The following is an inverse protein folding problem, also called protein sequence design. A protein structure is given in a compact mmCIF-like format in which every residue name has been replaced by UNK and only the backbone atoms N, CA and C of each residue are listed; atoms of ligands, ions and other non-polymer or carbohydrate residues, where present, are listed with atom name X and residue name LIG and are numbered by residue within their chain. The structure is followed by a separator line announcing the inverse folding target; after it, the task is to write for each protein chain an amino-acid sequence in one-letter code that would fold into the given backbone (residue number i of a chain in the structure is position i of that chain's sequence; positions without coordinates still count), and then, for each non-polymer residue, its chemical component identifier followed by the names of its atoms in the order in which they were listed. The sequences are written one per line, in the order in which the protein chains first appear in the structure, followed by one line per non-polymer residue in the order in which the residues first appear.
data_IF_988771978500
#
_entry.id   IF_988771978500
#
_cell.length_a   1.000
_cell.length_b   1.000
_cell.length_c   1.000
_cell.angle_alpha   90.00
_cell.angle_beta   90.00
_cell.angle_gamma   90.00
#
_symmetry.space_group_name_H-M   'P 1'
#
loop_
_entity.id
_entity.type
_entity.pdbx_description
1 polymer ?
#
# COMPACT_ATOMS: atom_id res chain seq x y z
N UNK A 1 34.81 -29.17 -23.46
CA UNK A 1 35.20 -28.06 -23.16
C UNK A 1 34.11 -27.46 -23.13
N UNK A 2 33.14 -27.96 -21.98
CA UNK A 2 31.60 -27.47 -21.47
C UNK A 2 31.66 -26.17 -20.71
N UNK A 3 31.25 -25.24 -21.44
CA UNK A 3 31.24 -23.91 -20.84
C UNK A 3 29.92 -23.89 -20.02
N UNK A 4 30.46 -23.66 -18.85
CA UNK A 4 29.09 -23.48 -17.52
C UNK A 4 28.47 -22.09 -17.86
N UNK A 5 27.51 -22.22 -18.83
CA UNK A 5 26.24 -20.59 -18.52
C UNK A 5 25.76 -20.87 -16.83
N UNK A 6 26.83 -19.93 -16.49
CA UNK A 6 26.06 -19.16 -14.99
C UNK A 6 24.79 -18.49 -15.30
N UNK A 7 23.83 -19.19 -14.92
CA UNK A 7 22.35 -18.30 -14.56
C UNK A 7 22.36 -17.23 -13.92
N UNK A 8 22.07 -15.98 -14.36
CA UNK A 8 22.28 -14.69 -13.82
C UNK A 8 20.71 -14.27 -13.41
N UNK A 9 20.57 -14.39 -12.12
CA UNK A 9 19.43 -14.14 -11.46
C UNK A 9 19.08 -12.49 -11.89
N UNK A 10 17.80 -12.21 -11.91
CA UNK A 10 17.21 -10.92 -12.10
C UNK A 10 17.46 -10.47 -11.23
N UNK A 11 18.75 -9.33 -10.92
CA UNK A 11 18.53 -8.27 -9.91
C UNK A 11 17.40 -7.09 -10.16
N UNK A 12 16.34 -7.27 -8.81
CA UNK A 12 15.07 -6.52 -9.35
C UNK A 12 14.94 -5.23 -9.88
N UNK A 13 14.21 -4.61 -10.61
CA UNK A 13 13.60 -3.11 -11.22
C UNK A 13 13.85 -2.57 -10.16
N UNK A 14 14.03 -2.60 -8.55
CA UNK A 14 14.36 -1.67 -7.38
C UNK A 14 15.72 -1.49 -7.69
N UNK A 15 16.67 -2.48 -7.84
CA UNK A 15 18.23 -2.15 -8.08
C UNK A 15 18.41 -0.98 -8.83
N UNK A 16 17.54 -0.90 -10.05
CA UNK A 16 17.80 -0.24 -11.40
C UNK A 16 17.07 1.47 -10.64
N UNK A 17 15.88 1.55 -10.47
CA UNK A 17 15.04 2.14 -10.24
C UNK A 17 16.30 2.95 -8.68
N UNK A 18 16.78 2.55 -7.85
CA UNK A 18 17.90 3.28 -6.92
C UNK A 18 18.40 3.75 -7.05
N UNK A 19 19.16 3.10 -8.34
CA UNK A 19 20.55 3.64 -9.05
C UNK A 19 20.05 4.99 -10.20
N UNK A 20 19.12 5.04 -10.57
CA UNK A 20 18.64 5.97 -11.83
C UNK A 20 18.36 6.99 -10.65
N UNK A 21 17.71 6.98 -9.86
CA UNK A 21 17.32 7.78 -8.07
C UNK A 21 18.58 8.49 -7.94
N UNK A 22 19.67 7.67 -7.77
CA UNK A 22 20.80 8.29 -7.13
C UNK A 22 21.61 8.95 -8.35
N UNK A 23 21.60 8.80 -9.27
CA UNK A 23 22.32 8.99 -10.59
C UNK A 23 21.79 10.79 -10.57
N UNK A 24 20.47 10.50 -10.51
CA UNK A 24 19.41 12.26 -10.95
C UNK A 24 19.97 12.91 -9.71
N UNK A 25 19.73 12.73 -8.39
CA UNK A 25 20.45 13.30 -7.08
C UNK A 25 22.14 13.73 -7.27
N UNK A 26 22.37 13.04 -7.72
CA UNK A 26 23.79 13.15 -7.77
C UNK A 26 24.12 14.50 -8.78
N UNK A 27 23.28 14.22 -10.05
CA UNK A 27 23.80 15.68 -11.02
C UNK A 27 22.86 16.42 -10.22
N UNK A 28 21.48 16.90 -10.00
CA UNK A 28 20.91 17.73 -9.58
C UNK A 28 22.31 18.89 -8.52
N UNK A 29 23.60 17.80 -7.67
CA UNK A 29 24.21 17.96 -6.80
C UNK A 29 25.70 18.96 -7.41
N UNK A 30 25.90 18.23 -8.77
CA UNK A 30 27.01 18.79 -9.62
C UNK A 30 26.20 20.27 -10.17
N UNK A 31 24.82 20.32 -10.64
CA UNK A 31 24.29 21.54 -11.15
C UNK A 31 24.78 22.28 -9.97
N UNK A 32 24.35 22.19 -8.55
CA UNK A 32 24.20 23.24 -7.66
C UNK A 32 25.91 23.51 -7.09
N UNK A 33 26.45 22.51 -7.37
CA UNK A 33 28.18 22.88 -7.24
C UNK A 33 28.69 23.47 -8.45
N UNK A 34 28.56 23.55 -9.50
CA UNK A 34 28.94 23.90 -10.81
C UNK A 34 27.92 25.79 -11.04
N UNK A 35 27.06 26.08 -10.34
CA UNK A 35 26.02 27.10 -9.80
C UNK A 35 26.84 27.75 -8.72
N UNK A 36 27.98 27.58 -8.21
CA UNK A 36 28.55 27.75 -6.99
C UNK A 36 27.40 28.23 -5.57
N UNK A 37 26.29 27.32 -5.92
CA UNK A 37 25.09 27.76 -5.03
C UNK A 37 25.90 26.66 -3.51
N UNK A 38 26.42 25.56 -4.22
CA UNK A 38 27.24 24.38 -3.07
C UNK A 38 27.88 24.48 -2.59
N UNK A 39 28.70 25.05 -1.23
CA UNK A 39 29.93 24.79 -0.56
C UNK A 39 30.52 23.39 -0.33
N UNK A 40 29.58 22.79 -0.82
CA UNK A 40 30.17 21.01 -0.58
C UNK A 40 30.30 20.43 -1.78
N UNK A 41 31.55 19.43 -1.93
CA UNK A 41 31.48 18.29 -2.90
C UNK A 41 30.13 17.73 -3.33
N UNK A 42 30.47 17.74 -4.36
CA UNK A 42 29.04 16.48 -4.65
C UNK A 42 29.56 15.01 -4.04
N UNK A 43 28.65 14.04 -3.70
CA UNK A 43 29.13 13.43 -2.92
C UNK A 43 28.82 11.99 -3.99
N UNK A 44 30.25 11.24 -4.47
CA UNK A 44 29.94 10.59 -5.43
C UNK A 44 29.20 9.51 -5.41
N UNK A 45 28.27 9.06 -5.77
CA UNK A 45 27.33 7.87 -5.06
C UNK A 45 27.86 6.55 -5.61
N UNK A 46 27.74 5.63 -4.27
CA UNK A 46 28.29 4.74 -4.44
C UNK A 46 27.76 3.66 -5.06
N UNK A 47 28.34 3.69 -6.80
CA UNK A 47 27.63 2.67 -7.76
C UNK A 47 27.26 1.38 -7.81
N UNK A 48 26.31 0.70 -7.93
CA UNK A 48 26.68 -0.65 -8.56
C UNK A 48 26.81 -0.52 -10.45
N UNK A 49 27.82 -1.71 -10.54
CA UNK A 49 28.53 -1.75 -11.78
C UNK A 49 28.13 -1.24 -12.86
N UNK A 50 26.65 -1.00 -13.05
CA UNK A 50 25.99 -0.47 -14.26
C UNK A 50 25.90 1.00 -14.60
N UNK A 51 25.74 1.55 -13.83
CA UNK A 51 25.61 3.17 -14.05
C UNK A 51 26.23 3.75 -15.52
N UNK A 52 27.58 3.50 -15.68
CA UNK A 52 28.41 3.74 -16.73
C UNK A 52 27.57 3.03 -18.21
N UNK A 53 26.99 1.49 -17.74
CA UNK A 53 26.19 1.15 -19.15
C UNK A 53 25.06 2.79 -19.65
N UNK A 54 24.09 3.04 -18.28
CA UNK A 54 23.50 3.80 -19.05
C UNK A 54 23.94 5.17 -19.84
N UNK A 55 25.09 5.22 -20.08
CA UNK A 55 25.31 6.58 -20.70
C UNK A 55 25.85 6.26 -22.39
N UNK A 56 26.15 5.23 -22.15
CA UNK A 56 26.75 4.69 -23.77
C UNK A 56 25.67 5.50 -25.28
N UNK A 57 26.23 6.11 -25.93
CA UNK A 57 25.66 7.02 -27.24
C UNK A 57 24.68 6.17 -28.52
N UNK A 58 25.02 4.67 -28.00
CA UNK A 58 24.69 3.56 -29.06
C UNK A 58 23.83 2.32 -28.27
N UNK A 59 22.82 2.47 -27.71
CA UNK A 59 22.06 1.40 -26.77
C UNK A 59 20.90 1.25 -27.98
N UNK A 60 21.14 -0.16 -28.05
CA UNK A 60 20.27 -0.99 -28.84
C UNK A 60 19.34 -1.60 -27.47
N UNK A 61 17.90 -1.41 -27.66
CA UNK A 61 16.90 -1.37 -26.48
C UNK A 61 17.14 -2.40 -25.82
N UNK A 62 17.37 -2.32 -24.82
CA UNK A 62 17.61 -3.43 -23.60
C UNK A 62 16.74 -4.67 -23.34
N UNK A 63 15.51 -4.67 -24.37
CA UNK A 63 14.72 -5.73 -24.61
C UNK A 63 13.41 -5.12 -25.46
N UNK A 64 12.96 -6.08 -25.86
CA UNK A 64 11.62 -5.69 -26.81
C UNK A 64 10.38 -5.09 -25.70
N UNK A 65 10.08 -5.60 -24.32
CA UNK A 65 9.44 -4.89 -23.63
C UNK A 65 9.36 -5.05 -22.58
N UNK A 66 8.91 -3.46 -21.66
CA UNK A 66 8.87 -3.60 -19.92
C UNK A 66 7.93 -3.51 -19.81
N UNK A 67 7.12 -4.69 -18.35
CA UNK A 67 6.62 -4.69 -17.67
C UNK A 67 6.45 -3.82 -16.63
N UNK A 68 5.32 -3.68 -16.09
CA UNK A 68 5.45 -2.60 -14.96
C UNK A 68 4.29 -3.35 -13.90
N UNK A 69 4.13 -3.96 -13.06
CA UNK A 69 3.36 -4.19 -11.81
C UNK A 69 3.01 -3.57 -11.17
N UNK A 70 1.45 -3.25 -10.70
CA UNK A 70 1.40 -2.50 -9.89
C UNK A 70 1.61 -1.00 -10.27
N UNK A 71 1.08 -0.95 -11.51
CA UNK A 71 1.73 0.68 -12.25
C UNK A 71 1.01 1.85 -11.46
N UNK A 72 0.14 1.67 -10.99
CA UNK A 72 -0.81 2.74 -10.07
C UNK A 72 0.86 3.64 -9.34
N UNK A 73 1.80 3.13 -9.07
CA UNK A 73 2.89 3.68 -8.11
C UNK A 73 3.64 4.95 -9.00
N UNK A 74 3.93 5.16 -10.67
CA UNK A 74 4.38 6.03 -11.04
C UNK A 74 3.45 6.59 -11.46
N UNK A 75 2.03 6.99 -11.42
CA UNK A 75 1.09 8.23 -11.22
C UNK A 75 1.36 9.71 -10.65
N UNK A 76 2.30 9.67 -10.10
CA UNK A 76 2.68 10.95 -9.77
C UNK A 76 4.04 11.46 -10.38
N UNK A 77 3.63 12.31 -11.67
CA UNK A 77 4.61 12.48 -12.48
C UNK A 77 6.34 13.34 -12.12
N UNK A 78 5.61 14.15 -10.85
CA UNK A 78 6.66 15.03 -10.10
C UNK A 78 7.45 14.00 -8.89
N UNK A 79 7.29 12.85 -9.16
CA UNK A 79 8.25 11.73 -8.51
C UNK A 79 9.40 11.12 -9.01
N UNK A 80 10.92 11.17 -8.70
CA UNK A 80 11.70 10.32 -8.98
C UNK A 80 10.92 9.25 -9.41
N UNK A 81 10.57 7.97 -9.20
CA UNK A 81 9.70 6.68 -9.48
C UNK A 81 9.34 6.83 -11.21
N UNK A 82 8.49 7.98 -11.09
CA UNK A 82 7.99 8.78 -12.53
C UNK A 82 9.24 8.66 -13.34
N UNK A 83 10.28 9.82 -12.96
CA UNK A 83 11.32 10.25 -13.55
C UNK A 83 12.08 8.84 -13.85
N UNK A 84 12.16 7.85 -12.94
CA UNK A 84 13.25 6.77 -13.61
C UNK A 84 12.20 5.95 -14.72
N UNK A 85 11.15 5.43 -14.18
CA UNK A 85 11.07 4.77 -14.88
C UNK A 85 10.04 5.26 -16.73
N UNK A 86 10.11 6.55 -16.82
CA UNK A 86 10.05 7.53 -18.14
C UNK A 86 11.40 7.23 -18.66
N UNK A 87 12.31 7.32 -17.84
CA UNK A 87 13.86 7.03 -18.76
C UNK A 87 14.13 5.77 -18.99
N UNK A 88 13.63 4.91 -17.90
CA UNK A 88 13.84 3.35 -18.52
C UNK A 88 12.90 2.85 -19.57
N UNK A 89 11.87 3.27 -20.03
CA UNK A 89 10.80 2.95 -20.72
C UNK A 89 11.49 3.84 -22.21
N UNK A 90 12.35 4.91 -22.38
CA UNK A 90 12.91 5.02 -23.79
C UNK A 90 13.60 3.71 -23.98
N UNK A 91 14.50 2.89 -23.34
CA UNK A 91 15.10 1.68 -23.65
C UNK A 91 14.51 0.52 -23.77
N UNK A 92 13.07 0.35 -24.17
CA UNK A 92 12.44 -0.72 -24.77
C UNK A 92 11.71 0.08 -25.81
N UNK A 93 11.04 -1.50 -26.58
CA UNK A 93 10.24 -0.96 -27.58
C UNK A 93 9.02 -0.51 -27.21
N UNK A 94 8.58 -1.75 -26.79
CA UNK A 94 6.76 -1.84 -25.85
C UNK A 94 7.04 -1.56 -24.46
N UNK A 95 5.49 -1.29 -24.00
CA UNK A 95 5.27 -1.50 -22.44
C UNK A 95 4.32 -1.73 -22.54
N UNK A 96 4.02 -2.82 -20.92
CA UNK A 96 2.81 -3.41 -20.60
C UNK A 96 2.68 -3.14 -19.22
N UNK A 97 1.46 -2.27 -18.83
CA UNK A 97 1.16 -1.81 -17.47
C UNK A 97 0.46 -2.63 -16.44
N UNK A 98 0.49 -3.53 -15.68
CA UNK A 98 -0.47 -3.83 -15.16
C UNK A 98 -0.46 -3.44 -13.52
N UNK A 99 -2.10 -3.04 -13.41
CA UNK A 99 -2.69 -1.95 -12.73
C UNK A 99 -4.21 -2.59 -12.33
N UNK A 100 -4.82 -2.53 -11.00
CA UNK A 100 -6.18 -2.82 -10.89
C UNK A 100 -7.07 -1.88 -10.68
N UNK A 101 -6.26 -0.50 -10.46
CA UNK A 101 -6.92 0.91 -10.58
C UNK A 101 -5.88 2.04 -11.13
N UNK A 102 -5.77 2.37 -12.61
CA UNK A 102 -5.54 3.37 -13.37
C UNK A 102 -5.46 4.77 -13.21
N UNK A 103 -6.28 4.91 -12.77
CA UNK A 103 -7.39 6.19 -11.62
C UNK A 103 -7.30 5.92 -10.45
N UNK A 104 -6.18 6.67 -9.37
CA UNK A 104 -6.86 6.57 -8.08
C UNK A 104 -7.29 7.52 -7.59
N UNK A 105 -7.04 8.85 -7.71
CA UNK A 105 -7.51 10.57 -6.76
C UNK A 105 -7.62 11.24 -7.89
N UNK A 106 -7.20 11.58 -8.46
CA UNK A 106 -7.54 12.51 -9.60
C UNK A 106 -7.16 12.01 -11.05
N UNK A 107 -8.04 12.41 -12.47
CA UNK A 107 -8.04 11.90 -13.47
C UNK A 107 -6.45 12.27 -14.24
N UNK A 108 -5.85 13.38 -13.92
CA UNK A 108 -4.76 13.60 -14.00
C UNK A 108 -3.84 12.41 -13.76
N UNK A 109 -3.98 11.55 -12.87
CA UNK A 109 -2.94 10.29 -12.12
C UNK A 109 -2.97 9.27 -13.26
N UNK A 110 -3.80 9.10 -14.65
CA UNK A 110 -3.72 8.36 -15.74
C UNK A 110 -2.99 9.00 -16.42
N UNK A 111 -2.64 10.44 -16.91
CA UNK A 111 -1.50 11.20 -17.69
C UNK A 111 0.10 10.09 -17.13
N UNK A 112 0.54 9.74 -16.55
CA UNK A 112 1.58 9.07 -16.07
C UNK A 112 1.11 7.55 -16.22
N UNK A 113 0.75 7.34 -17.27
CA UNK A 113 0.08 5.96 -17.53
C UNK A 113 0.72 5.90 -19.25
N UNK A 114 -0.56 6.92 -19.36
CA UNK A 114 -0.08 7.11 -20.83
C UNK A 114 0.73 7.61 -21.49
N UNK A 115 1.52 8.20 -20.40
CA UNK A 115 2.97 9.09 -21.24
C UNK A 115 3.64 8.19 -21.24
N UNK A 116 3.73 6.40 -20.71
CA UNK A 116 4.28 5.62 -21.32
C UNK A 116 4.12 4.84 -22.75
N UNK A 117 3.31 5.66 -23.31
CA UNK A 117 3.30 5.17 -24.79
C UNK A 117 3.75 5.67 -25.34
N UNK A 118 5.17 5.34 -26.14
CA UNK A 118 5.69 5.63 -26.91
C UNK A 118 5.46 6.50 -28.14
N UNK A 119 6.11 7.17 -28.63
CA UNK A 119 5.45 7.58 -30.07
C UNK A 119 3.99 8.41 -30.12
N UNK A 120 3.52 8.75 -29.37
CA UNK A 120 2.16 9.38 -29.32
C UNK A 120 2.61 10.78 -28.54
N UNK A 121 1.43 11.93 -28.77
CA UNK A 121 1.49 13.61 -28.99
C UNK A 121 1.25 13.49 -27.28
N UNK A 122 0.53 12.60 -26.59
CA UNK A 122 -0.14 12.54 -25.28
C UNK A 122 0.74 12.23 -24.48
N UNK A 123 1.94 11.86 -24.69
CA UNK A 123 3.04 12.20 -23.70
C UNK A 123 3.40 13.24 -23.28
N UNK A 124 3.67 14.12 -23.88
CA UNK A 124 3.48 15.52 -23.55
C UNK A 124 2.45 15.99 -22.71
N UNK A 125 2.92 16.38 -21.65
CA UNK A 125 2.40 16.69 -20.54
C UNK A 125 1.87 18.43 -21.16
N UNK A 126 2.22 18.99 -21.76
CA UNK A 126 1.08 20.00 -22.35
C UNK A 126 0.53 20.32 -23.42
N UNK A 127 0.29 18.92 -23.76
CA UNK A 127 -0.38 18.26 -25.19
C UNK A 127 -1.78 17.34 -23.69
N UNK A 128 -1.79 16.91 -23.17
CA UNK A 128 -2.78 16.20 -22.26
C UNK A 128 -3.70 17.01 -21.67
N UNK A 129 -3.58 17.98 -20.74
CA UNK A 129 -4.66 18.62 -20.07
C UNK A 129 -5.74 19.27 -21.71
N UNK A 130 -4.98 20.15 -22.24
CA UNK A 130 -5.65 20.68 -23.75
C UNK A 130 -5.87 19.97 -24.49
N UNK A 131 -5.94 18.41 -24.78
CA UNK A 131 -6.61 17.35 -24.82
C UNK A 131 -7.98 16.97 -24.34
N UNK A 132 -7.92 17.07 -23.10
CA UNK A 132 -8.94 16.15 -22.56
C UNK A 132 -9.50 16.48 -21.51
N UNK A 133 -9.38 17.89 -21.39
CA UNK A 133 -10.27 19.01 -20.25
C UNK A 133 -10.20 20.50 -21.15
N UNK A 134 -10.90 21.09 -20.52
CA UNK A 134 -11.22 22.85 -20.87
C UNK A 134 -10.04 23.25 -20.20
N UNK A 135 -9.82 24.16 -20.65
CA UNK A 135 -8.78 25.13 -19.88
C UNK A 135 -9.39 26.78 -19.79
N UNK A 136 -9.21 26.98 -18.31
CA UNK A 136 -10.03 28.36 -17.77
C UNK A 136 -9.63 28.23 -16.23
N UNK A 137 -10.05 29.14 -15.60
CA UNK A 137 -9.46 29.65 -14.66
C UNK A 137 -10.45 28.88 -13.70
N UNK A 138 -12.25 28.72 -14.51
CA UNK A 138 -13.34 28.51 -13.85
C UNK A 138 -14.07 26.86 -14.51
N UNK A 139 -13.15 26.11 -15.08
CA UNK A 139 -12.72 25.16 -15.55
C UNK A 139 -13.26 24.22 -14.54
N UNK A 140 -14.23 22.77 -14.97
CA UNK A 140 -14.16 21.85 -14.13
C UNK A 140 -12.43 21.00 -13.64
N UNK A 141 -12.30 20.64 -12.15
CA UNK A 141 -11.01 19.63 -12.28
C UNK A 141 -10.83 18.63 -12.85
N UNK A 142 -12.20 17.90 -13.73
CA UNK A 142 -12.29 16.86 -14.58
C UNK A 142 -12.46 16.94 -15.51
N UNK A 143 -12.25 15.75 -16.50
CA UNK A 143 -13.28 16.39 -17.86
C UNK A 143 -14.25 16.09 -17.76
N UNK A 144 -15.13 17.53 -18.75
CA UNK A 144 -16.49 17.11 -18.89
C UNK A 144 -16.93 16.97 -20.51
N UNK A 145 -18.57 16.85 -20.74
CA UNK A 145 -18.93 16.34 -22.03
C UNK A 145 -18.08 15.81 -22.63
N UNK A 146 -18.00 16.20 -23.91
CA UNK A 146 -17.45 15.92 -24.75
C UNK A 146 -15.53 15.15 -24.79
N UNK A 147 -14.90 16.38 -23.69
CA UNK A 147 -13.37 16.09 -23.31
C UNK A 147 -13.99 14.79 -22.47
N UNK A 148 -14.64 14.48 -22.08
CA UNK A 148 -15.16 12.89 -20.81
C UNK A 148 -15.05 11.78 -22.18
N UNK A 149 -15.27 12.06 -22.92
CA UNK A 149 -15.51 11.07 -24.30
C UNK A 149 -14.60 11.00 -24.50
N UNK A 150 -13.62 11.68 -24.99
CA UNK A 150 -12.67 11.75 -25.63
C UNK A 150 -11.77 10.97 -24.48
N UNK A 151 -11.20 10.90 -23.18
CA UNK A 151 -10.71 10.50 -22.58
C UNK A 151 -11.34 8.81 -22.20
N UNK A 152 -12.40 8.50 -22.02
CA UNK A 152 -13.03 6.99 -22.20
C UNK A 152 -12.59 6.89 -23.44
N UNK A 153 -12.54 7.01 -24.49
CA UNK A 153 -11.95 6.38 -26.05
C UNK A 153 -10.60 6.24 -26.01
N UNK A 154 -9.57 7.00 -25.40
CA UNK A 154 -8.66 7.12 -24.93
C UNK A 154 -8.01 5.68 -24.58
N UNK A 155 -8.54 5.84 -23.07
CA UNK A 155 -8.37 5.01 -22.11
C UNK A 155 -9.28 3.26 -22.69
N UNK A 156 -9.92 3.32 -23.63
CA UNK A 156 -10.41 2.24 -24.52
C UNK A 156 -9.15 1.58 -25.14
N UNK A 157 -8.72 2.45 -26.00
CA UNK A 157 -7.80 2.32 -26.90
C UNK A 157 -6.50 1.77 -26.08
N UNK A 158 -6.59 2.06 -25.48
CA UNK A 158 -4.96 1.86 -24.71
C UNK A 158 -5.18 0.47 -23.39
N UNK A 159 -6.10 0.28 -22.90
CA UNK A 159 -6.37 -0.51 -21.73
C UNK A 159 -7.41 -1.83 -22.01
N UNK A 160 -6.60 -2.31 -20.98
CA UNK A 160 -7.87 -3.61 -20.85
C UNK A 160 -8.48 -4.10 -19.90
N UNK A 161 -9.83 -3.51 -19.56
CA UNK A 161 -10.67 -3.10 -18.42
C UNK A 161 -11.41 -4.25 -18.20
N UNK A 162 -11.51 -5.59 -17.26
CA UNK A 162 -12.79 -6.46 -17.53
C UNK A 162 -13.23 -6.42 -16.12
N UNK A 163 -14.82 -6.12 -15.77
CA UNK A 163 -15.08 -5.79 -14.68
C UNK A 163 -15.43 -7.11 -14.00
N UNK A 164 -15.14 -6.94 -12.93
CA UNK A 164 -15.17 -8.51 -11.66
C UNK A 164 -16.85 -9.38 -12.39
N UNK A 165 -18.26 -8.12 -12.44
CA UNK A 165 -19.44 -8.23 -12.58
C UNK A 165 -19.55 -9.46 -14.42
N UNK A 166 -18.22 -9.16 -15.00
CA UNK A 166 -18.26 -9.50 -16.40
C UNK A 166 -17.88 -11.07 -16.69
N UNK A 167 -17.57 -11.20 -15.71
CA UNK A 167 -16.69 -13.03 -15.57
C UNK A 167 -17.77 -13.41 -14.30
N UNK A 168 -18.94 -12.68 -13.58
CA UNK A 168 -19.12 -12.56 -12.36
C UNK A 168 -20.48 -14.12 -12.31
N UNK A 169 -20.94 -14.55 -13.27
CA UNK A 169 -21.96 -15.84 -14.19
C UNK A 169 -20.94 -16.72 -12.93
N UNK A 170 -19.98 -17.01 -12.21
CA UNK A 170 -19.13 -18.23 -11.47
C UNK A 170 -18.89 -17.76 -9.84
N UNK A 171 -18.97 -16.56 -9.36
CA UNK A 171 -18.59 -16.12 -8.36
C UNK A 171 -19.67 -15.64 -7.22
N UNK A 172 -19.21 -16.15 -5.93
CA UNK A 172 -20.40 -15.92 -4.87
C UNK A 172 -20.68 -14.30 -4.46
N UNK A 173 -21.76 -13.94 -4.64
CA UNK A 173 -22.11 -12.20 -4.36
C UNK A 173 -21.19 -12.51 -2.89
N UNK A 174 -20.86 -10.54 -3.38
CA UNK A 174 -20.24 -10.09 -2.14
C UNK A 174 -21.28 -9.17 -1.53
N UNK A 175 -21.25 -9.51 0.09
CA UNK A 175 -22.40 -8.42 1.05
C UNK A 175 -21.71 -7.05 1.58
N UNK A 176 -21.61 -5.92 1.43
CA UNK A 176 -21.08 -5.03 1.87
C UNK A 176 -21.72 -4.20 2.82
N UNK A 177 -22.08 -4.10 4.15
CA UNK A 177 -22.97 -3.41 4.89
C UNK A 177 -22.36 -1.75 5.26
N UNK A 178 -22.71 -0.52 4.26
CA UNK A 178 -22.07 0.31 4.11
C UNK A 178 -23.24 1.72 5.26
N UNK A 179 -23.08 1.92 6.31
CA UNK A 179 -24.06 2.88 6.88
C UNK A 179 -23.94 4.46 6.04
N UNK A 180 -25.02 5.14 5.76
CA UNK A 180 -24.89 6.40 5.44
C UNK A 180 -24.85 7.17 6.50
N UNK A 181 -23.49 7.87 6.69
CA UNK A 181 -23.78 8.99 7.07
C UNK A 181 -23.65 10.58 7.02
N UNK A 182 -24.61 11.12 7.50
CA UNK A 182 -24.87 12.29 6.98
C UNK A 182 -23.52 13.32 6.61
N UNK A 183 -23.94 14.80 5.56
CA UNK A 183 -23.37 15.45 4.82
C UNK A 183 -22.82 16.53 6.30
N UNK A 184 -21.05 15.91 6.62
CA UNK A 184 -20.25 17.03 7.19
C UNK A 184 -20.57 18.73 6.31
N UNK A 185 -21.06 19.65 6.87
CA UNK A 185 -20.06 21.46 6.30
C UNK A 185 -18.90 21.55 6.16
N UNK A 186 -18.85 22.11 4.96
CA UNK A 186 -16.94 22.06 4.48
C UNK A 186 -17.06 23.72 4.92
N UNK A 187 -15.97 23.69 5.83
CA UNK A 187 -15.71 24.78 7.05
C UNK A 187 -13.77 25.67 5.88
N UNK A 188 -13.86 26.14 5.80
CA UNK A 188 -12.80 27.65 5.64
C UNK A 188 -11.98 26.64 5.80
N UNK A 189 -10.94 26.98 4.46
CA UNK A 189 -9.26 26.62 4.23
C UNK A 189 -8.26 27.00 5.52
N UNK A 190 -8.24 25.89 6.20
CA UNK A 190 -7.34 25.33 7.28
C UNK A 190 -5.90 25.93 7.09
N UNK A 191 -5.11 26.23 8.32
CA UNK A 191 -3.43 26.65 7.95
C UNK A 191 -2.74 25.33 8.02
N UNK A 192 -3.46 23.78 8.47
CA UNK A 192 -2.74 22.85 8.67
C UNK A 192 -2.74 22.53 9.66
N UNK A 193 -2.97 22.99 10.79
CA UNK A 193 -3.50 22.76 12.30
C UNK A 193 -5.02 22.06 12.46
N UNK A 194 -5.90 22.34 11.47
CA UNK A 194 -6.96 21.07 11.58
C UNK A 194 -6.37 19.76 11.07
N UNK A 195 -5.66 19.52 10.34
CA UNK A 195 -4.83 18.30 9.81
C UNK A 195 -4.58 17.75 10.90
N UNK A 196 -3.60 18.05 11.90
CA UNK A 196 -3.26 17.52 12.99
C UNK A 196 -4.28 16.79 14.20
N UNK A 197 -5.38 18.06 14.72
CA UNK A 197 -6.43 17.82 15.05
C UNK A 197 -7.55 16.23 14.44
N UNK A 198 -7.43 16.69 13.26
CA UNK A 198 -7.81 15.15 12.22
C UNK A 198 -7.84 14.10 12.59
N UNK A 199 -6.04 13.75 12.75
CA UNK A 199 -4.84 12.85 12.81
C UNK A 199 -5.22 12.63 14.35
N UNK A 200 -5.37 13.53 15.34
CA UNK A 200 -5.60 13.10 16.82
C UNK A 200 -6.89 12.18 16.73
N UNK A 201 -8.17 13.46 16.57
CA UNK A 201 -9.32 12.65 16.10
C UNK A 201 -9.40 10.89 15.75
N UNK A 202 -8.81 11.21 14.77
CA UNK A 202 -8.75 9.61 14.20
C UNK A 202 -8.26 9.05 14.67
N UNK A 203 -6.76 8.88 15.59
CA UNK A 203 -5.84 8.15 16.32
C UNK A 203 -7.00 7.90 17.93
N UNK A 204 -7.45 9.12 18.58
CA UNK A 204 -8.12 8.88 19.52
C UNK A 204 -9.35 7.79 19.04
N UNK A 205 -10.38 7.79 17.88
CA UNK A 205 -11.36 7.27 17.48
C UNK A 205 -10.76 5.49 17.21
N UNK A 206 -9.37 5.26 16.95
CA UNK A 206 -9.32 3.92 16.93
C UNK A 206 -8.58 3.70 18.32
N UNK A 207 -7.95 4.13 19.29
CA UNK A 207 -7.51 4.24 20.36
C UNK A 207 -6.93 5.26 21.76
N UNK A 208 -7.76 5.01 22.60
CA UNK A 208 -7.14 6.93 23.16
C UNK A 208 -5.79 7.04 23.60
N UNK A 209 -4.95 5.75 24.04
CA UNK A 209 -3.54 5.79 24.47
C UNK A 209 -2.56 6.13 22.98
N UNK A 210 -2.85 6.63 21.57
CA UNK A 210 -2.77 6.48 20.67
C UNK A 210 -2.02 8.62 20.38
N UNK A 211 -3.14 8.91 21.22
CA UNK A 211 -2.92 10.34 21.09
C UNK A 211 -1.98 10.28 22.33
N UNK A 212 -2.12 9.13 23.38
CA UNK A 212 -0.79 10.05 24.59
C UNK A 212 0.35 9.66 24.44
N UNK A 213 0.83 8.46 23.00
CA UNK A 213 2.10 7.62 22.76
C UNK A 213 2.33 9.06 21.67
N UNK A 214 1.37 9.91 21.01
CA UNK A 214 2.29 11.07 20.51
C UNK A 214 3.12 11.85 21.44
N UNK A 215 2.49 12.18 22.46
CA UNK A 215 3.29 13.12 23.60
C UNK A 215 4.76 12.04 23.80
N UNK A 216 4.93 10.74 24.19
CA UNK A 216 6.17 10.17 24.13
C UNK A 216 6.71 9.73 23.26
N UNK A 217 6.06 10.61 21.69
CA UNK A 217 7.00 10.10 20.68
C UNK A 217 8.25 10.01 20.60
N UNK A 218 8.99 11.19 21.36
CA UNK A 218 10.24 11.24 20.89
C UNK A 218 10.89 10.44 21.69
N UNK A 219 10.60 10.01 22.92
CA UNK A 219 11.56 9.06 23.41
C UNK A 219 11.06 7.77 23.29
N UNK A 220 10.53 7.48 22.71
CA UNK A 220 10.00 5.59 22.10
C UNK A 220 10.61 5.97 20.78
N UNK A 221 11.16 6.60 20.10
CA UNK A 221 11.54 6.62 19.15
C UNK A 221 13.11 6.43 19.19
N UNK A 222 13.54 7.05 20.27
CA UNK A 222 14.75 7.04 20.78
C UNK A 222 15.26 5.58 21.14
N UNK A 223 14.25 5.00 22.18
CA UNK A 223 14.41 4.04 22.78
C UNK A 223 14.10 2.40 21.69
N UNK A 224 13.15 2.96 20.28
CA UNK A 224 13.71 1.79 19.46
C UNK A 224 14.97 1.93 18.51
N UNK A 225 15.88 3.33 18.58
CA UNK A 225 17.10 2.82 18.13
C UNK A 225 17.84 2.55 18.62
N UNK A 226 17.93 2.20 19.95
CA UNK A 226 19.17 1.67 20.64
C UNK A 226 18.70 0.33 21.06
N UNK A 227 17.50 -0.82 20.46
CA UNK A 227 17.60 -2.26 20.26
C UNK A 227 18.14 -2.47 18.85
N UNK A 228 18.16 -1.68 18.22
CA UNK A 228 18.42 -1.86 16.63
C UNK A 228 19.73 -2.02 16.19
N UNK A 229 20.61 -1.24 17.38
CA UNK A 229 21.84 -0.56 17.31
C UNK A 229 22.78 -1.37 18.50
N UNK A 230 23.82 -2.41 18.52
CA UNK A 230 24.41 -3.01 20.05
C UNK A 230 25.76 -2.09 19.85
N UNK A 231 25.69 -0.87 19.61
CA UNK A 231 27.08 -0.09 19.64
C UNK A 231 26.83 1.22 20.44
N UNK A 232 26.97 1.73 21.38
CA UNK A 232 27.07 2.94 22.21
C UNK A 232 25.45 3.27 22.45
N UNK A 233 25.07 3.57 23.85
CA UNK A 233 23.74 4.38 24.42
C UNK A 233 24.66 5.81 23.90
N UNK A 234 23.54 6.81 23.57
CA UNK A 234 23.94 8.39 23.58
C UNK A 234 23.56 8.26 24.84
N UNK A 235 24.72 9.38 25.81
CA UNK A 235 24.79 9.77 27.13
C UNK A 235 23.82 10.99 27.67
N UNK A 236 23.21 11.57 26.50
CA UNK A 236 22.16 12.95 26.42
C UNK A 236 20.89 12.16 26.27
N UNK A 237 20.65 11.00 26.52
CA UNK A 237 19.21 10.84 26.55
C UNK A 237 18.14 11.94 27.63
N UNK A 238 17.09 12.52 27.33
CA UNK A 238 16.00 13.11 28.64
C UNK A 238 15.78 11.93 29.23
N UNK A 239 16.40 11.78 30.44
CA UNK A 239 15.33 11.02 31.56
C UNK A 239 13.82 11.32 31.61
N UNK A 240 13.54 12.61 31.26
CA UNK A 240 12.31 13.00 31.52
C UNK A 240 10.96 11.89 30.51
N UNK A 241 11.74 11.77 28.76
CA UNK A 241 11.10 11.32 27.90
C UNK A 241 11.41 9.56 27.88
N UNK A 242 12.08 8.66 28.66
CA UNK A 242 12.41 7.67 29.20
C UNK A 242 10.93 7.36 30.12
N UNK A 243 11.06 8.28 31.37
CA UNK A 243 9.81 8.22 31.81
C UNK A 243 8.52 8.14 31.39
N UNK A 244 8.16 9.20 30.91
CA UNK A 244 7.21 9.27 30.38
C UNK A 244 6.91 8.04 29.54
N UNK A 245 7.44 7.18 29.00
CA UNK A 245 7.10 5.95 28.11
C UNK A 245 6.93 4.67 28.77
N UNK A 246 8.03 4.61 29.68
CA UNK A 246 7.18 3.92 31.13
C UNK A 246 6.00 4.15 31.91
N UNK A 247 5.61 5.46 32.03
CA UNK A 247 4.47 5.14 32.88
C UNK A 247 3.26 5.04 31.58
N UNK A 248 3.83 5.42 30.55
CA UNK A 248 2.68 5.57 29.25
C UNK A 248 2.66 3.76 29.18
N UNK A 249 3.53 2.98 29.33
CA UNK A 249 3.61 1.41 29.45
C UNK A 249 2.80 1.09 30.67
N UNK A 250 2.91 1.45 31.82
CA UNK A 250 2.48 1.34 33.20
C UNK A 250 0.77 1.72 33.15
N UNK A 251 0.49 2.67 32.43
CA UNK A 251 -1.04 3.11 31.98
C UNK A 251 -1.64 1.92 30.54
N UNK A 252 -0.87 1.19 29.90
CA UNK A 252 -1.38 0.41 29.26
C UNK A 252 -1.61 -1.01 29.92
N UNK A 253 -0.80 -1.20 31.03
CA UNK A 253 -0.97 -2.58 31.85
C UNK A 253 -2.22 -2.41 33.07
N UNK A 254 -2.52 -1.30 33.57
CA UNK A 254 -3.16 -0.96 33.95
C UNK A 254 -4.60 -0.70 33.89
N UNK A 255 -5.25 -1.96 33.78
CA UNK A 255 -6.45 -2.07 33.42
C UNK A 255 -6.82 -2.66 32.13
N UNK A 256 -7.83 -2.89 31.37
CA UNK A 256 -8.07 -3.00 30.23
C UNK A 256 -7.92 -1.68 29.19
N UNK A 257 -7.22 -0.72 29.34
CA UNK A 257 -6.76 0.01 28.92
C UNK A 257 -5.91 0.04 27.15
N UNK A 258 -5.72 -1.77 27.28
CA UNK A 258 -5.01 -1.68 25.50
C UNK A 258 -6.56 -2.21 24.55
N UNK A 259 -7.43 -2.57 25.44
CA UNK A 259 -8.78 -2.96 24.48
C UNK A 259 -9.45 -1.29 24.34
N UNK A 260 -9.49 -0.88 22.75
CA UNK A 260 -10.15 0.08 22.43
C UNK A 260 -11.48 -0.74 22.41
N UNK A 261 -12.77 0.36 22.38
CA UNK A 261 -14.10 -0.10 22.06
C UNK A 261 -14.44 -0.68 20.35
N UNK A 262 -13.13 -0.51 19.59
CA UNK A 262 -12.93 -1.38 18.56
C UNK A 262 -12.32 -2.59 18.14
N UNK A 263 -11.44 -2.54 19.17
CA UNK A 263 -10.90 -4.25 19.34
C UNK A 263 -11.58 -4.82 20.19
N UNK A 264 -12.56 -3.92 21.07
CA UNK A 264 -13.72 -5.07 21.85
C UNK A 264 -14.37 -5.71 20.93
N UNK A 265 -15.18 -4.75 19.92
CA UNK A 265 -16.24 -5.21 19.23
C UNK A 265 -16.04 -6.20 18.22
N UNK A 266 -14.40 -6.05 17.92
CA UNK A 266 -13.81 -6.94 16.78
C UNK A 266 -13.44 -8.75 17.94
N UNK A 267 -12.98 -8.43 19.07
CA UNK A 267 -13.11 -9.69 20.14
C UNK A 267 -14.68 -10.26 20.11
N UNK A 268 -16.16 -9.18 20.40
CA UNK A 268 -17.15 -10.08 20.74
C UNK A 268 -17.79 -10.69 19.07
N UNK A 269 -16.86 -10.24 18.13
CA UNK A 269 -17.32 -10.98 17.11
C UNK A 269 -16.95 -12.51 16.71
N UNK A 270 -15.92 -12.40 17.67
CA UNK A 270 -15.52 -14.14 17.61
C UNK A 270 -16.01 -15.11 18.81
N UNK A 271 -16.58 -14.59 19.60
CA UNK A 271 -17.29 -14.51 20.30
C UNK A 271 -18.46 -16.01 19.83
N UNK A 272 -18.75 -16.55 19.59
CA UNK A 272 -19.83 -17.69 18.95
C UNK A 272 -20.66 -17.39 20.61
N UNK A 273 -21.79 -16.83 20.65
CA UNK A 273 -23.01 -17.17 21.15
C UNK A 273 -22.93 -19.06 22.41
N UNK A 274 -22.06 -19.17 23.27
CA UNK A 274 -21.97 -20.13 24.38
C UNK A 274 -20.88 -20.63 24.76
N UNK A 275 -19.67 -19.81 25.02
CA UNK A 275 -18.30 -19.88 25.45
C UNK A 275 -17.94 -18.62 26.06
N UNK A 276 -19.19 -18.05 26.95
CA UNK A 276 -18.96 -17.13 28.26
C UNK A 276 -18.51 -17.50 29.58
N UNK A 277 -17.64 -19.03 29.33
CA UNK A 277 -17.28 -19.64 30.55
C UNK A 277 -15.64 -18.63 31.02
N UNK A 278 -15.24 -17.82 32.14
CA UNK A 278 -13.80 -17.47 32.20
C UNK A 278 -12.84 -17.39 30.74
N UNK A 279 -13.03 -16.11 30.25
CA UNK A 279 -11.68 -16.23 29.21
C UNK A 279 -11.18 -15.29 29.99
N UNK A 280 -10.71 -14.30 31.03
CA UNK A 280 -10.53 -12.80 31.28
C UNK A 280 -9.17 -13.11 32.08
N UNK A 281 -8.54 -14.17 31.98
CA UNK A 281 -7.17 -14.71 32.60
C UNK A 281 -6.68 -15.37 31.31
N UNK A 282 -6.46 -15.97 30.72
CA UNK A 282 -5.65 -16.70 29.73
C UNK A 282 -4.65 -15.72 28.48
N UNK A 283 -3.64 -15.35 28.10
CA UNK A 283 -3.17 -14.81 27.43
C UNK A 283 -3.84 -14.60 26.21
N UNK A 284 -3.03 -13.05 25.26
CA UNK A 284 -3.32 -13.40 24.07
C UNK A 284 -3.56 -14.79 23.08
N UNK A 285 -4.68 -14.98 22.59
CA UNK A 285 -5.20 -16.38 21.78
C UNK A 285 -3.69 -16.57 20.96
N UNK A 286 -3.64 -18.32 20.76
CA UNK A 286 -2.13 -18.72 20.73
C UNK A 286 -2.19 -18.95 19.28
N UNK A 287 -3.19 -17.89 18.26
CA UNK A 287 -3.03 -17.86 17.08
C UNK A 287 -3.27 -16.82 16.25
N UNK A 288 -2.39 -15.24 16.71
CA UNK A 288 -2.20 -14.37 16.24
C UNK A 288 -1.00 -14.24 15.66
N UNK A 289 -1.71 -14.08 14.11
CA UNK A 289 -0.13 -13.73 13.38
C UNK A 289 -0.44 -12.26 12.88
N UNK A 290 1.32 -11.79 12.56
CA UNK A 290 1.19 -10.37 11.98
C UNK A 290 2.05 -9.90 11.28
N UNK A 291 1.65 -9.81 10.08
CA UNK A 291 2.43 -9.31 8.73
C UNK A 291 3.14 -7.77 8.58
N UNK A 292 3.84 -7.14 8.93
CA UNK A 292 4.57 -6.20 8.84
C UNK A 292 5.29 -5.57 7.82
N UNK A 293 5.72 -4.49 8.27
CA UNK A 293 6.58 -3.68 6.72
C UNK A 293 7.88 -3.95 7.36
N UNK A 294 8.36 -4.04 8.01
CA UNK A 294 9.95 -4.98 9.02
C UNK A 294 10.15 -5.93 8.30
N UNK A 295 9.45 -7.33 8.22
CA UNK A 295 9.67 -8.64 7.91
C UNK A 295 9.77 -8.80 6.64
N UNK A 296 11.25 -9.56 5.99
CA UNK A 296 11.63 -9.58 4.70
C UNK A 296 10.60 -10.45 4.37
N UNK A 297 10.87 -10.66 3.04
CA UNK A 297 9.81 -11.42 1.73
C UNK A 297 9.96 -12.91 2.36
N UNK A 298 10.72 -13.50 2.61
CA UNK A 298 10.37 -15.35 2.99
C UNK A 298 10.19 -15.08 4.25
N UNK A 299 9.80 -14.54 5.46
CA UNK A 299 9.32 -14.38 6.46
C UNK A 299 7.73 -14.28 6.56
N UNK A 300 7.54 -13.15 5.63
CA UNK A 300 6.45 -12.78 5.14
C UNK A 300 5.70 -14.03 4.38
N UNK A 301 6.35 -14.45 3.60
CA UNK A 301 5.42 -15.70 2.67
C UNK A 301 5.14 -16.78 3.50
N UNK A 302 6.23 -17.16 4.36
CA UNK A 302 6.17 -18.18 5.79
C UNK A 302 5.20 -17.81 6.67
N UNK A 303 4.62 -16.80 7.36
CA UNK A 303 3.99 -16.29 8.26
C UNK A 303 2.68 -16.53 7.49
N UNK A 304 2.56 -16.08 5.84
CA UNK A 304 1.00 -16.15 5.41
C UNK A 304 0.86 -17.90 4.90
N UNK A 305 1.99 -18.34 4.50
CA UNK A 305 1.90 -19.77 4.74
C UNK A 305 1.47 -20.76 6.12
N UNK A 306 2.09 -20.36 7.23
CA UNK A 306 1.37 -20.98 8.10
C UNK A 306 0.61 -20.22 8.44
N UNK A 307 -0.46 -19.30 8.33
CA UNK A 307 -1.87 -19.15 8.96
C UNK A 307 -2.90 -19.46 7.48
N UNK A 308 -2.31 -19.66 6.54
CA UNK A 308 -3.51 -20.35 5.47
C UNK A 308 -3.30 -22.17 5.99
N UNK A 309 -2.83 -22.80 6.38
CA UNK A 309 -2.32 -24.36 6.70
C UNK A 309 -2.92 -24.56 8.03
N UNK A 310 -3.04 -23.55 8.84
CA UNK A 310 -3.07 -23.70 10.71
C UNK A 310 -4.70 -24.11 10.41
N UNK A 311 -5.02 -25.11 11.13
CA UNK A 311 -6.90 -25.03 11.61
C UNK A 311 -6.47 -25.37 13.16
N UNK A 312 -7.24 -24.44 14.36
CA UNK A 312 -8.04 -24.14 14.19
C UNK A 312 -8.32 -23.03 13.50
N UNK A 313 -9.65 -22.10 13.37
CA UNK A 313 -9.07 -20.31 13.10
C UNK A 313 -8.47 -19.46 13.60
N UNK A 314 -7.77 -18.66 12.88
CA UNK A 314 -6.73 -18.19 12.83
C UNK A 314 -6.80 -16.75 12.60
N UNK A 315 -5.66 -15.63 13.63
CA UNK A 315 -6.11 -13.79 12.54
C UNK A 315 -4.96 -13.96 12.58
N UNK A 316 -4.67 -13.17 11.21
CA UNK A 316 -3.48 -12.51 10.29
C UNK A 316 -3.76 -10.99 10.54
N UNK A 317 -2.95 -10.31 10.99
CA UNK A 317 -3.20 -8.56 11.46
C UNK A 317 -2.18 -8.22 10.10
N UNK A 318 -2.76 -7.28 9.54
CA UNK A 318 -1.95 -7.03 7.87
C UNK A 318 -2.37 -5.84 7.83
N UNK A 319 -0.96 -4.82 7.60
CA UNK A 319 -0.98 -3.44 7.31
C UNK A 319 -1.31 -3.45 5.65
N UNK A 320 -2.57 -2.40 5.43
CA UNK A 320 -3.60 -1.93 4.10
C UNK A 320 -1.49 -1.40 3.06
N UNK A 321 -0.76 -1.33 3.82
CA UNK A 321 0.07 -0.18 3.05
C UNK A 321 1.18 -1.31 2.33
N UNK A 322 1.55 -2.63 2.68
CA UNK A 322 2.52 -3.29 2.39
C UNK A 322 2.31 -4.80 2.03
N UNK A 323 1.17 -5.12 3.25
CA UNK A 323 0.67 -6.84 3.01
C UNK A 323 -1.06 -6.45 1.64
N UNK A 324 -1.12 -5.43 1.42
CA UNK A 324 -1.98 -5.48 0.53
C UNK A 324 -1.83 -5.04 -1.05
N UNK A 325 -0.65 -5.48 -1.10
CA UNK A 325 -0.43 -5.51 -2.49
C UNK A 325 0.18 -7.00 -3.02
N UNK A 326 0.16 -7.60 -3.74
CA UNK A 326 0.28 -9.20 -4.67
C UNK A 326 0.77 -9.91 -3.46
N UNK A 327 -0.21 -10.22 -2.41
CA UNK A 327 -0.43 -11.12 -1.41
C UNK A 327 -1.36 -11.94 -1.69
N UNK A 328 -1.23 -13.47 -2.12
CA UNK A 328 -2.28 -14.36 -1.98
C UNK A 328 -3.08 -14.63 -0.76
N UNK A 329 -4.22 -13.89 -0.47
CA UNK A 329 -5.24 -13.94 0.34
C UNK A 329 -6.51 -14.59 0.34
N UNK A 330 -6.63 -15.78 -0.40
CA UNK A 330 -8.09 -16.59 -0.85
C UNK A 330 -8.28 -17.12 0.50
N UNK A 331 -7.09 -17.46 1.60
CA UNK A 331 -7.80 -18.71 2.31
C UNK A 331 -8.36 -17.82 3.76
N UNK A 332 -8.71 -16.67 3.39
CA UNK A 332 -9.23 -15.11 4.74
C UNK A 332 -10.97 -15.33 4.20
N UNK A 333 -11.50 -15.66 4.99
CA UNK A 333 -13.47 -15.78 4.59
C UNK A 333 -13.91 -14.27 5.37
N UNK A 334 -12.97 -14.02 5.96
CA UNK A 334 -13.88 -12.72 6.87
C UNK A 334 -12.45 -11.53 6.79
N UNK A 335 -13.01 -10.30 6.19
CA UNK A 335 -12.29 -9.21 6.22
C UNK A 335 -12.75 -8.12 7.55
N UNK A 336 -11.98 -7.76 7.97
CA UNK A 336 -12.64 -6.62 9.02
C UNK A 336 -11.34 -5.37 8.97
N UNK A 337 -12.04 -4.38 8.48
CA UNK A 337 -11.38 -2.97 7.73
C UNK A 337 -10.89 -2.06 8.82
N UNK A 338 -9.97 -1.64 9.38
CA UNK A 338 -9.52 -0.26 10.45
C UNK A 338 -9.42 0.45 9.42
N UNK A 339 -10.14 2.02 9.28
CA UNK A 339 -9.89 2.71 8.25
C UNK A 339 -10.50 3.37 6.95
N UNK A 340 -10.25 4.77 6.91
CA UNK A 340 -10.99 4.75 5.85
C UNK A 340 -9.98 5.41 4.45
N UNK A 341 -10.01 4.18 3.56
CA UNK A 341 -9.10 4.92 2.42
C UNK A 341 -9.28 3.96 1.32
N UNK A 342 -10.42 4.73 0.34
CA UNK A 342 -10.71 3.92 -0.61
C UNK A 342 -10.16 3.06 -1.80
N UNK A 343 -9.11 3.71 -2.17
CA UNK A 343 -8.52 2.72 -3.04
C UNK A 343 -7.62 1.34 -2.70
N UNK A 344 -6.32 1.80 -1.76
CA UNK A 344 -6.02 0.77 -1.33
C UNK A 344 -6.64 -0.05 -0.42
N UNK A 345 -8.10 0.05 -0.28
CA UNK A 345 -9.05 -0.78 0.41
C UNK A 345 -10.01 -1.84 -0.80
N UNK A 346 -9.79 -1.65 -1.60
CA UNK A 346 -10.52 -2.04 -2.71
C UNK A 346 -9.55 -3.25 -3.22
N UNK A 347 -7.99 -2.90 -3.66
CA UNK A 347 -7.50 -3.75 -3.58
C UNK A 347 -7.68 -4.99 -2.46
N UNK A 348 -7.33 -4.90 -1.33
CA UNK A 348 -7.39 -5.97 -0.27
C UNK A 348 -8.45 -6.82 -0.32
N UNK A 349 -9.94 -6.21 -0.78
CA UNK A 349 -10.89 -7.10 -1.03
C UNK A 349 -11.08 -8.02 -2.11
N UNK A 350 -10.08 -7.58 -2.91
CA UNK A 350 -10.26 -8.06 -4.31
C UNK A 350 -8.71 -9.24 -4.09
N UNK A 351 -7.95 -9.02 -3.33
CA UNK A 351 -6.83 -10.36 -3.03
C UNK A 351 -7.94 -11.60 -2.32
N UNK A 352 -8.33 -10.86 -1.60
CA UNK A 352 -9.50 -11.92 -0.84
C UNK A 352 -10.46 -12.73 -2.00
N UNK A 353 -11.24 -12.12 -2.96
CA UNK A 353 -11.89 -12.44 -3.68
C UNK A 353 -11.72 -12.69 -4.96
N UNK A 354 -11.06 -13.81 -5.28
CA UNK A 354 -10.85 -14.51 -6.61
C UNK A 354 -11.16 -15.61 -6.88
N UNK A 355 -11.31 -15.99 -8.82
CA UNK A 355 -11.61 -17.07 -8.96
C UNK A 355 -12.09 -18.83 -8.55
N UNK A 356 -11.03 -18.61 -7.91
CA UNK A 356 -10.64 -20.28 -6.97
C UNK A 356 -11.75 -20.54 -6.00
N UNK A 357 -12.56 -19.29 -5.23
CA UNK A 357 -12.89 -19.48 -4.07
C UNK A 357 -14.28 -20.53 -4.03
N UNK A 358 -14.20 -21.04 -2.94
CA UNK A 358 -15.31 -21.68 -2.73
C UNK A 358 -16.39 -21.15 -1.97
N UNK A 359 -15.99 -20.29 -0.72
CA UNK A 359 -16.65 -19.52 0.17
C UNK A 359 -17.13 -18.28 0.03
N UNK A 360 -18.29 -17.74 0.38
CA UNK A 360 -18.76 -16.31 0.40
C UNK A 360 -17.51 -14.99 0.99
N UNK A 361 -17.31 -14.20 0.76
CA UNK A 361 -16.53 -13.59 1.37
C UNK A 361 -17.07 -12.26 2.32
N UNK A 362 -17.07 -12.12 3.43
CA UNK A 362 -17.57 -11.21 4.37
C UNK A 362 -16.55 -9.74 4.81
N UNK A 363 -17.05 -9.07 4.49
CA UNK A 363 -16.23 -7.39 4.77
C UNK A 363 -17.18 -6.61 5.44
N UNK A 364 -16.31 -6.53 6.72
CA UNK A 364 -17.25 -5.26 7.70
C UNK A 364 -18.88 -5.88 7.83
N UNK A 365 -18.49 -7.36 8.75
CA UNK A 365 -19.57 -7.86 9.38
C UNK A 365 -20.58 -7.14 10.46
N UNK A 366 -21.61 -6.75 10.12
CA UNK A 366 -22.17 -6.82 11.16
C UNK A 366 -23.26 -8.33 11.47
N UNK A 367 -23.66 -8.68 12.82
CA UNK A 367 -24.38 -9.67 13.20
C UNK A 367 -26.04 -9.38 12.89
N UNK A 368 -26.27 -10.52 11.48
CA UNK A 368 -27.43 -10.71 11.13
C UNK A 368 -27.40 -12.09 11.15
N UNK A 369 -28.33 -12.44 12.61
CA UNK A 369 -28.23 -13.86 13.16
C UNK A 369 -28.54 -14.76 11.61
N UNK A 370 -27.41 -15.48 10.96
CA UNK A 370 -27.06 -16.53 10.33
C UNK A 370 -27.00 -18.17 10.79
N UNK A 371 -27.97 -18.34 11.18
CA UNK A 371 -27.88 -19.49 11.76
C UNK A 371 -27.35 -20.88 10.84
N UNK A 372 -26.22 -21.08 11.47
CA UNK A 372 -25.38 -22.41 10.82
C UNK A 372 -26.31 -23.58 11.10
N UNK A 373 -26.71 -24.00 10.13
CA UNK A 373 -27.35 -25.66 10.39
C UNK A 373 -25.55 -26.20 10.01
N UNK A 374 -25.50 -27.09 10.56
CA UNK A 374 -24.23 -28.13 10.43
C UNK A 374 -24.72 -28.95 9.48
N UNK A 375 -24.15 -28.61 8.31
CA UNK A 375 -24.02 -30.11 7.22
C UNK A 375 -22.77 -30.90 7.40
N UNK A 376 -23.16 -32.12 8.03
CA UNK A 376 -22.65 -33.52 8.48
C UNK A 376 -22.43 -33.80 6.59
N UNK A 377 -20.85 -33.94 6.31
CA UNK A 377 -20.59 -34.50 5.03
C UNK A 377 -21.04 -35.87 4.97
N UNK A 378 -22.05 -36.13 3.89
CA UNK A 378 -22.19 -37.66 3.27
C UNK A 378 -20.68 -38.09 3.52
N UNK A 379 -20.51 -38.93 3.61
CA UNK A 379 -19.59 -40.35 2.36
C UNK A 379 -20.57 -40.86 1.66
N UNK A 380 -20.21 -40.88 0.51
CA UNK A 380 -20.74 -41.79 -0.08
C UNK A 380 -19.62 -42.82 -0.84
N UNK A 381 -19.41 -43.42 -0.21
CA UNK A 381 -18.71 -45.53 -1.64
C UNK A 381 -19.47 -45.57 -2.27
N UNK A 382 -19.09 -45.64 -3.53
CA UNK A 382 -18.49 -46.70 -4.16
C UNK A 382 -17.43 -46.04 -5.36
#
# INVERSE_FOLDING_TARGET
MKRHAQAVYPASSMAIHCSITRSMLFQDTIEDYSSELAFLFPKRPKLVLRSDSLESESWKPIGKCMILDDAHIVKNRNTCTFAAVTALRGQFEGCLSLTGTPLDNIWEDGYALLSLLKGHPIADFNIFPSSFKELGKNAPRHPTGRHMIRSAQMIDAASLLNPISTIQDRLPPRTGSRKSRGKASRGKKDDGTGWLHLIEAQQHAYHPMLVQLKLAHRGLMEFMRQEDVDDAIPDDMDDQALEQVAEWCRQLEQGDNSLSSRVEAILDTRVVPGHRGNCAQEGIPSGLQRTTGRLDTVQRYLTIKKVAQVTPLHTLLASRGISGRGLNMQFANVVIRRGRKRGKSKQLNEFTDQDSRSLPLFVNGEPRTVLWKRQRTMMVKF
#
